data_IF_250077061302
#
_entry.id   IF_250077061302
#
_cell.length_a   1.000
_cell.length_b   1.000
_cell.length_c   1.000
_cell.angle_alpha   90.00
_cell.angle_beta   90.00
_cell.angle_gamma   90.00
#
_symmetry.space_group_name_H-M   'P 1'
#
loop_
_entity.id
_entity.type
_entity.pdbx_description
1 polymer ?
#
# COMPACT_ATOMS: atom_id res chain seq x y z
N UNK A 1 -66.93 25.28 -37.21
CA UNK A 1 -65.97 25.31 -35.90
C UNK A 1 -66.41 24.18 -34.60
N UNK A 2 -67.23 22.79 -35.32
CA UNK A 2 -67.28 22.20 -34.44
C UNK A 2 -66.41 20.40 -35.02
N UNK A 3 -65.46 20.63 -36.20
CA UNK A 3 -64.62 18.93 -36.48
C UNK A 3 -63.44 19.61 -36.31
N UNK A 4 -63.21 20.28 -35.59
CA UNK A 4 -61.45 20.23 -35.31
C UNK A 4 -61.38 20.06 -33.77
N UNK A 5 -62.34 20.31 -32.89
CA UNK A 5 -62.23 20.33 -31.30
C UNK A 5 -62.04 18.44 -30.73
N UNK A 6 -62.62 17.55 -31.34
CA UNK A 6 -62.52 16.39 -31.36
C UNK A 6 -61.45 15.46 -31.89
N UNK A 7 -60.36 16.23 -32.89
CA UNK A 7 -59.59 15.72 -32.49
C UNK A 7 -58.18 16.10 -31.82
N UNK A 8 -58.18 17.07 -31.03
CA UNK A 8 -57.61 17.70 -30.56
C UNK A 8 -57.52 16.95 -28.93
N UNK A 9 -59.08 16.28 -28.59
CA UNK A 9 -58.93 15.78 -27.17
C UNK A 9 -58.44 14.35 -27.66
N UNK A 10 -58.51 13.47 -28.73
CA UNK A 10 -58.25 12.52 -28.77
C UNK A 10 -56.95 12.18 -28.98
N UNK A 11 -55.68 12.78 -29.60
CA UNK A 11 -54.54 13.08 -29.58
C UNK A 11 -53.98 13.30 -27.85
N UNK A 12 -54.68 14.37 -27.40
CA UNK A 12 -54.19 14.60 -26.25
C UNK A 12 -54.70 13.26 -24.73
N UNK A 13 -55.51 12.45 -24.80
CA UNK A 13 -55.67 11.46 -24.29
C UNK A 13 -54.78 10.32 -24.64
N UNK A 14 -54.21 9.85 -25.87
CA UNK A 14 -52.97 9.57 -26.17
C UNK A 14 -51.43 9.35 -26.26
N UNK A 15 -51.53 11.14 -25.80
CA UNK A 15 -49.69 11.18 -25.01
C UNK A 15 -50.07 11.13 -23.75
N UNK A 16 -50.93 11.65 -23.05
CA UNK A 16 -51.11 11.34 -21.46
C UNK A 16 -51.43 9.93 -21.26
N UNK A 17 -51.63 8.91 -22.24
CA UNK A 17 -51.35 7.31 -22.34
C UNK A 17 -50.46 6.75 -22.64
N UNK A 18 -49.81 7.33 -23.46
CA UNK A 18 -48.06 7.27 -23.71
C UNK A 18 -47.17 7.41 -23.01
N UNK A 19 -47.23 9.00 -22.16
CA UNK A 19 -46.90 9.19 -21.00
C UNK A 19 -46.85 8.40 -19.10
N UNK A 20 -48.20 7.89 -19.05
CA UNK A 20 -48.70 7.04 -18.08
C UNK A 20 -48.15 5.48 -18.14
N UNK A 21 -47.92 5.67 -19.45
CA UNK A 21 -47.51 3.85 -19.82
C UNK A 21 -45.83 3.88 -20.26
N UNK A 22 -44.96 4.96 -20.05
CA UNK A 22 -43.32 4.99 -19.49
C UNK A 22 -42.82 5.57 -19.16
N UNK A 23 -43.18 5.58 -17.50
CA UNK A 23 -42.66 5.72 -16.50
C UNK A 23 -43.00 4.48 -15.81
N UNK A 24 -41.82 3.27 -16.01
CA UNK A 24 -42.35 2.28 -15.75
C UNK A 24 -40.51 2.47 -15.19
N UNK A 25 -40.86 3.27 -13.71
CA UNK A 25 -39.83 3.28 -12.56
C UNK A 25 -39.46 1.56 -12.47
N UNK A 26 -38.26 1.06 -13.37
CA UNK A 26 -37.23 0.57 -13.05
C UNK A 26 -36.83 0.84 -11.30
N UNK A 27 -37.53 0.44 -10.59
CA UNK A 27 -37.23 0.60 -9.27
C UNK A 27 -35.77 -1.17 -9.35
N UNK A 28 -34.44 -0.25 -10.03
CA UNK A 28 -33.10 -1.18 -9.80
C UNK A 28 -33.36 -1.40 -8.20
N UNK A 29 -34.81 -2.16 -7.38
CA UNK A 29 -33.93 -2.57 -6.54
C UNK A 29 -33.11 -3.90 -7.00
N UNK A 30 -31.57 -3.38 -7.55
CA UNK A 30 -30.54 -4.32 -7.12
C UNK A 30 -29.79 -4.19 -6.35
N UNK A 31 -30.86 -4.40 -4.61
CA UNK A 31 -30.79 -4.54 -3.42
C UNK A 31 -30.44 -6.32 -3.77
N UNK A 32 -29.65 -7.04 -4.67
CA UNK A 32 -28.90 -7.93 -4.17
C UNK A 32 -27.93 -7.25 -3.98
N UNK A 33 -27.54 -7.50 -2.98
CA UNK A 33 -26.40 -7.21 -2.13
C UNK A 33 -26.34 -9.02 -2.36
N UNK A 34 -25.74 -9.11 -3.20
CA UNK A 34 -24.74 -10.40 -3.20
C UNK A 34 -23.75 -10.26 -1.86
N UNK A 35 -23.71 -10.82 -0.75
CA UNK A 35 -22.35 -10.93 0.24
C UNK A 35 -21.62 -11.57 -0.63
N UNK A 36 -20.62 -10.90 -1.68
CA UNK A 36 -19.61 -11.28 -2.61
C UNK A 36 -18.78 -11.07 -1.03
N UNK A 37 -17.71 -12.12 -0.93
CA UNK A 37 -16.61 -11.68 -0.09
C UNK A 37 -15.83 -11.30 -1.11
N UNK A 38 -14.98 -9.52 -0.87
CA UNK A 38 -14.54 -8.98 -1.57
C UNK A 38 -12.85 -9.15 -1.61
N UNK A 39 -12.04 -10.06 -2.61
CA UNK A 39 -11.05 -10.34 -2.82
C UNK A 39 -9.98 -9.84 -2.85
N UNK A 40 -8.81 -9.58 -2.70
CA UNK A 40 -8.04 -8.94 -3.38
C UNK A 40 -7.92 -8.53 -4.67
N UNK A 41 -8.51 -9.31 -5.86
CA UNK A 41 -8.56 -9.21 -6.89
C UNK A 41 -9.76 -8.04 -7.30
N UNK A 42 -10.82 -8.11 -6.66
CA UNK A 42 -11.72 -7.29 -7.05
C UNK A 42 -11.63 -6.23 -6.81
N UNK A 43 -10.63 -5.56 -5.53
CA UNK A 43 -10.37 -4.45 -5.18
C UNK A 43 -8.91 -3.69 -5.90
N UNK A 44 -8.14 -4.47 -6.08
CA UNK A 44 -6.94 -4.72 -6.84
C UNK A 44 -6.35 -4.63 -8.45
N UNK A 45 -7.16 -4.76 -8.74
CA UNK A 45 -6.91 -5.73 -10.17
C UNK A 45 -6.87 -4.85 -11.16
N UNK A 46 -6.93 -3.13 -10.83
CA UNK A 46 -6.55 -2.20 -11.48
C UNK A 46 -4.95 -2.14 -11.85
N UNK A 47 -4.52 -2.54 -10.88
CA UNK A 47 -3.25 -2.24 -10.34
C UNK A 47 -2.69 -0.47 -10.27
N UNK A 48 -4.16 0.09 -9.39
CA UNK A 48 -3.95 1.19 -8.74
C UNK A 48 -3.90 1.29 -7.10
N UNK A 49 -3.67 0.41 -6.47
CA UNK A 49 -4.05 0.15 -5.01
C UNK A 49 -2.44 0.61 -4.62
N UNK A 50 -2.61 1.11 -2.54
CA UNK A 50 -1.20 0.77 -2.26
C UNK A 50 -1.32 -0.37 -1.51
N UNK A 51 -0.13 -0.48 -1.86
CA UNK A 51 -0.12 -2.42 -0.66
C UNK A 51 0.85 -2.18 0.52
N UNK A 52 -0.10 -2.50 1.79
CA UNK A 52 0.94 -2.93 2.77
C UNK A 52 0.60 -4.03 3.37
N UNK A 53 1.90 -4.90 3.77
CA UNK A 53 1.90 -6.02 5.08
C UNK A 53 2.69 -6.11 5.93
N UNK A 54 1.51 -6.95 6.85
CA UNK A 54 1.83 -7.58 8.12
C UNK A 54 2.12 -8.78 8.06
N UNK A 55 3.76 -9.58 8.38
CA UNK A 55 4.29 -10.76 8.00
C UNK A 55 3.70 -11.53 9.33
N UNK A 56 4.06 -11.15 10.69
CA UNK A 56 3.65 -11.63 11.22
C UNK A 56 2.00 -12.22 12.00
N UNK A 57 2.19 -12.73 13.33
CA UNK A 57 0.85 -13.16 13.45
C UNK A 57 -0.32 -11.75 14.51
N UNK A 58 0.19 -10.38 14.62
CA UNK A 58 0.37 -9.74 15.29
C UNK A 58 -1.28 -8.88 14.58
N UNK A 59 -2.08 -9.31 15.61
CA UNK A 59 -3.80 -8.42 15.40
C UNK A 59 -4.13 -7.25 15.94
N UNK A 60 -2.83 -6.54 16.69
CA UNK A 60 -2.58 -5.03 17.27
C UNK A 60 -1.36 -4.07 16.44
N UNK A 61 -1.80 -3.68 15.59
CA UNK A 61 -0.33 -2.72 14.61
C UNK A 61 0.15 -1.61 15.60
N UNK A 62 1.48 -1.56 15.55
CA UNK A 62 1.65 -0.43 16.48
C UNK A 62 1.12 1.08 15.89
N UNK A 63 0.91 1.90 16.83
CA UNK A 63 0.72 3.27 15.95
C UNK A 63 1.66 3.72 15.01
N UNK A 64 2.99 3.24 14.32
CA UNK A 64 3.49 3.83 13.37
C UNK A 64 2.58 3.25 12.41
N UNK A 65 2.28 1.54 12.03
CA UNK A 65 1.79 0.88 11.44
C UNK A 65 0.35 1.75 11.04
N UNK A 66 -0.61 2.07 11.90
CA UNK A 66 -1.18 2.67 11.86
C UNK A 66 -1.66 3.89 11.23
N UNK A 67 -0.57 4.73 11.56
CA UNK A 67 -0.21 6.11 10.54
C UNK A 67 0.10 6.13 9.27
N UNK A 68 0.76 4.88 9.14
CA UNK A 68 1.49 4.54 7.89
C UNK A 68 -0.13 4.39 6.51
N UNK A 69 -0.96 3.57 7.87
CA UNK A 69 -2.48 3.46 6.73
C UNK A 69 -2.67 4.73 6.68
N UNK A 70 -3.03 4.98 7.32
CA UNK A 70 -4.44 6.32 7.61
C UNK A 70 -3.33 7.60 6.75
N UNK A 71 -2.38 8.01 6.98
CA UNK A 71 -1.47 8.85 5.83
C UNK A 71 -1.37 8.46 4.55
N UNK A 72 -1.76 6.78 4.25
CA UNK A 72 -1.36 6.35 2.11
C UNK A 72 -3.01 6.84 2.15
N UNK A 73 -4.32 6.16 3.05
CA UNK A 73 -5.40 6.51 2.74
C UNK A 73 -6.01 8.08 2.91
N UNK A 74 -5.26 8.83 3.16
CA UNK A 74 -5.65 10.47 3.47
C UNK A 74 -5.31 10.99 1.74
N UNK A 75 -3.69 10.50 1.17
CA UNK A 75 -3.31 10.97 0.36
C UNK A 75 -3.89 10.39 -0.95
N UNK A 76 -4.40 8.73 -1.08
CA UNK A 76 -5.12 8.58 -2.05
C UNK A 76 -6.26 8.18 -1.73
N UNK A 77 -7.30 9.29 -1.86
CA UNK A 77 -8.81 8.50 -1.75
C UNK A 77 -9.02 7.85 -2.55
N UNK A 78 -8.90 8.17 -3.91
CA UNK A 78 -9.52 7.42 -4.76
C UNK A 78 -9.03 5.97 -4.91
N UNK A 79 -7.79 5.70 -4.32
CA UNK A 79 -7.09 4.92 -4.53
C UNK A 79 -7.27 3.84 -3.49
N UNK A 80 -7.49 2.03 -3.55
CA UNK A 80 -7.86 1.32 -2.76
C UNK A 80 -6.15 1.14 -1.56
N UNK A 81 -6.29 1.29 -0.35
CA UNK A 81 -5.22 1.00 0.76
C UNK A 81 -5.72 -0.25 1.08
N UNK A 82 -4.72 -1.20 0.88
CA UNK A 82 -4.67 -2.46 0.80
C UNK A 82 -4.07 -3.11 2.24
N UNK A 83 -4.35 -3.82 3.37
CA UNK A 83 -3.54 -3.77 4.10
C UNK A 83 -3.21 -5.62 4.35
N UNK A 84 -2.63 -6.41 4.15
CA UNK A 84 -2.59 -7.88 4.11
C UNK A 84 -2.25 -7.99 5.44
N UNK A 85 -2.50 -9.15 6.26
CA UNK A 85 -2.32 -9.38 7.58
C UNK A 85 -1.71 -11.08 7.70
N UNK A 86 -1.06 -11.73 8.40
CA UNK A 86 -1.37 -13.11 8.49
C UNK A 86 -1.86 -13.27 8.87
N UNK A 87 -1.81 -12.82 10.42
CA UNK A 87 -2.78 -12.91 12.06
C UNK A 87 -4.33 -13.04 11.40
N UNK A 88 -4.63 -12.36 9.93
CA UNK A 88 -6.60 -12.26 9.76
C UNK A 88 -6.84 -13.77 9.82
N UNK A 89 -7.66 -14.18 10.10
CA UNK A 89 -8.67 -15.49 9.72
C UNK A 89 -9.44 -15.41 8.12
N UNK A 90 -9.55 -16.44 7.91
CA UNK A 90 -9.89 -16.46 6.26
C UNK A 90 -11.59 -15.87 5.98
N UNK A 91 -11.37 -15.29 5.15
CA UNK A 91 -12.75 -14.76 4.71
C UNK A 91 -14.27 -15.77 4.67
N UNK A 92 -14.63 -15.93 5.87
CA UNK A 92 -15.93 -16.96 6.02
C UNK A 92 -17.22 -15.88 5.59
N UNK A 93 -17.29 -14.34 5.90
CA UNK A 93 -18.52 -13.73 5.13
C UNK A 93 -18.59 -12.22 4.86
N UNK A 94 -19.75 -12.28 3.92
CA UNK A 94 -20.20 -11.09 3.24
C UNK A 94 -19.98 -9.90 4.22
N UNK A 95 -20.00 -9.93 6.07
CA UNK A 95 -19.34 -8.41 6.62
C UNK A 95 -18.11 -8.88 6.52
N UNK A 96 -16.86 -9.43 6.17
CA UNK A 96 -15.99 -9.26 6.88
C UNK A 96 -14.92 -7.89 6.87
N UNK A 97 -15.13 -7.45 5.86
CA UNK A 97 -14.36 -6.02 6.06
C UNK A 97 -14.93 -5.40 7.08
N UNK A 98 -16.41 -5.14 7.06
CA UNK A 98 -17.24 -4.36 8.05
C UNK A 98 -16.88 -4.93 9.66
N UNK A 99 -16.66 -5.90 9.69
CA UNK A 99 -16.12 -7.01 10.94
C UNK A 99 -15.03 -6.38 11.63
N UNK A 100 -14.10 -6.88 10.55
CA UNK A 100 -12.22 -5.92 10.51
C UNK A 100 -12.24 -5.02 10.94
N UNK A 101 -13.11 -4.04 10.37
CA UNK A 101 -12.44 -2.43 10.43
C UNK A 101 -12.91 -1.96 11.97
N UNK A 102 -13.53 -2.90 12.28
CA UNK A 102 -14.17 -2.91 14.12
C UNK A 102 -12.87 -2.81 14.83
N UNK A 103 -12.10 -3.76 14.69
CA UNK A 103 -11.07 -3.99 15.32
C UNK A 103 -9.73 -2.99 15.09
N UNK A 104 -10.30 -2.38 14.47
CA UNK A 104 -9.05 -1.19 14.00
C UNK A 104 -10.04 0.26 14.23
N UNK A 105 -10.25 1.26 15.30
CA UNK A 105 -11.03 1.98 15.78
C UNK A 105 -10.55 3.15 15.17
N UNK A 106 -9.24 3.75 15.19
CA UNK A 106 -8.49 4.61 14.02
C UNK A 106 -8.94 4.64 12.81
N UNK A 107 -9.19 3.60 12.28
CA UNK A 107 -8.96 3.47 10.52
C UNK A 107 -10.32 3.30 9.66
N UNK A 108 -11.59 3.34 11.12
CA UNK A 108 -12.42 2.73 10.46
C UNK A 108 -14.03 3.86 10.01
N UNK A 109 -13.29 4.49 9.86
CA UNK A 109 -14.18 5.60 9.00
C UNK A 109 -13.43 5.81 7.39
N UNK A 110 -12.34 5.25 7.32
CA UNK A 110 -12.01 5.19 6.19
C UNK A 110 -12.31 4.50 4.50
N UNK A 111 -13.13 4.39 3.85
CA UNK A 111 -13.91 3.71 2.98
C UNK A 111 -12.84 3.45 1.91
N UNK A 112 -11.65 4.02 1.72
CA UNK A 112 -10.92 2.92 0.90
C UNK A 112 -9.91 2.51 1.82
N UNK A 113 -9.97 1.81 2.55
CA UNK A 113 -8.74 0.67 3.30
C UNK A 113 -9.37 -0.17 3.47
N UNK A 114 -8.53 -1.56 2.99
CA UNK A 114 -8.97 -2.46 2.78
C UNK A 114 -8.21 -4.11 3.46
N UNK A 115 -8.80 -4.90 4.37
CA UNK A 115 -8.16 -5.71 4.90
C UNK A 115 -7.93 -7.24 4.41
N UNK A 116 -6.90 -7.55 4.22
CA UNK A 116 -6.83 -9.20 3.72
C UNK A 116 -6.10 -9.79 4.31
N UNK A 117 -6.45 -11.80 4.48
CA UNK A 117 -5.77 -11.89 4.81
C UNK A 117 -4.23 -12.55 4.11
N UNK A 118 -3.19 -12.45 4.84
CA UNK A 118 -1.97 -12.97 3.87
C UNK A 118 -2.12 -14.46 4.13
N UNK A 119 -1.87 -14.89 2.65
CA UNK A 119 -1.95 -16.46 2.74
C UNK A 119 -0.64 -16.78 1.96
N UNK A 120 0.62 -16.63 2.21
CA UNK A 120 1.91 -16.72 1.32
C UNK A 120 1.77 -18.19 0.79
N UNK A 121 1.36 -19.48 0.57
CA UNK A 121 1.08 -20.06 -0.64
C UNK A 121 0.01 -19.74 -1.37
N UNK A 122 -0.62 -19.06 -1.15
CA UNK A 122 -1.79 -18.70 -2.10
C UNK A 122 -0.92 -17.72 -3.14
N UNK A 123 -0.30 -16.65 -2.15
CA UNK A 123 0.40 -15.14 -2.88
C UNK A 123 1.41 -15.68 -3.81
N UNK A 124 2.41 -16.92 -3.22
CA UNK A 124 3.56 -17.36 -3.81
C UNK A 124 3.14 -18.10 -5.32
N UNK A 125 1.56 -18.64 -5.01
CA UNK A 125 0.95 -19.76 -6.44
C UNK A 125 1.74 -19.01 -7.88
N UNK A 126 2.33 -19.55 -8.87
CA UNK A 126 2.48 -19.24 -9.86
C UNK A 126 3.69 -18.12 -9.96
N UNK A 127 4.68 -18.11 -9.12
CA UNK A 127 5.04 -17.20 -9.25
C UNK A 127 6.91 -18.23 -9.15
N UNK A 128 7.57 -18.07 -9.23
CA UNK A 128 9.41 -18.89 -8.62
C UNK A 128 9.39 -18.92 -7.18
N UNK A 129 9.12 -18.12 -6.40
CA UNK A 129 8.48 -17.77 -5.05
C UNK A 129 8.31 -19.39 -4.24
N UNK A 130 7.11 -19.88 -5.01
CA UNK A 130 6.75 -20.83 -4.52
C UNK A 130 7.36 -22.69 -4.27
N UNK A 131 8.59 -22.63 -5.09
CA UNK A 131 9.24 -23.54 -5.09
C UNK A 131 10.42 -23.51 -3.74
N UNK A 132 10.67 -22.04 -3.31
CA UNK A 132 11.82 -22.08 -2.26
C UNK A 132 10.76 -21.91 -0.93
N UNK A 133 9.69 -21.39 -1.31
CA UNK A 133 8.79 -21.27 0.17
C UNK A 133 8.32 -22.73 0.58
N UNK A 134 8.14 -23.67 -0.20
CA UNK A 134 7.81 -25.04 -0.02
C UNK A 134 9.49 -25.91 0.60
N UNK A 135 10.42 -25.13 0.38
CA UNK A 135 11.78 -25.59 1.20
C UNK A 135 12.21 -25.21 2.22
N UNK A 136 12.05 -23.82 2.03
CA UNK A 136 12.85 -23.32 3.79
C UNK A 136 12.02 -23.45 4.67
N UNK A 137 12.99 -23.41 5.74
CA UNK A 137 12.39 -23.56 7.35
C UNK A 137 12.51 -22.64 7.81
N UNK A 138 11.60 -22.13 8.09
CA UNK A 138 11.32 -20.73 9.04
C UNK A 138 11.90 -20.24 9.70
N UNK A 139 11.84 -21.89 10.85
CA UNK A 139 12.37 -21.76 12.19
C UNK A 139 14.35 -21.30 12.63
N UNK A 140 14.64 -22.23 11.18
CA UNK A 140 16.22 -21.38 11.03
C UNK A 140 16.67 -20.12 10.78
N UNK A 141 15.62 -19.78 10.16
CA UNK A 141 15.69 -18.46 9.41
C UNK A 141 15.99 -17.01 10.59
N UNK A 142 17.43 -16.67 10.63
CA UNK A 142 17.68 -15.43 11.53
C UNK A 142 16.35 -14.49 11.24
N UNK A 143 16.65 -14.33 10.02
CA UNK A 143 15.86 -13.26 9.58
C UNK A 143 14.32 -12.97 8.67
N UNK A 144 13.45 -14.34 9.34
CA UNK A 144 12.77 -14.92 8.43
C UNK A 144 11.65 -13.91 7.99
N UNK A 145 11.02 -13.12 9.15
CA UNK A 145 10.10 -11.99 8.89
C UNK A 145 10.30 -10.74 7.85
N UNK A 146 11.75 -10.44 7.64
CA UNK A 146 12.41 -9.56 6.87
C UNK A 146 11.97 -10.02 5.63
N UNK A 147 12.85 -11.62 5.30
CA UNK A 147 13.26 -12.21 3.97
C UNK A 147 11.53 -12.86 3.35
N UNK A 148 10.85 -13.24 4.23
CA UNK A 148 9.67 -13.08 3.82
C UNK A 148 8.64 -12.31 3.59
N UNK A 149 8.65 -10.94 4.36
CA UNK A 149 8.29 -9.66 3.92
C UNK A 149 9.07 -8.97 2.57
N UNK A 150 10.01 -9.28 2.05
CA UNK A 150 10.85 -9.16 0.85
C UNK A 150 10.17 -9.94 -0.34
N UNK A 151 9.78 -11.43 0.05
CA UNK A 151 8.89 -12.42 -0.68
C UNK A 151 7.73 -12.10 -0.99
N UNK A 152 7.07 -11.37 -0.04
CA UNK A 152 5.71 -11.09 0.09
C UNK A 152 5.11 -9.69 -0.98
N UNK A 153 6.23 -8.67 -0.92
CA UNK A 153 5.76 -7.56 -1.79
C UNK A 153 6.31 -8.02 -3.03
N UNK A 154 7.53 -8.61 -3.60
CA UNK A 154 7.44 -8.60 -5.07
C UNK A 154 6.38 -9.57 -5.59
N UNK A 155 6.13 -10.83 -4.55
CA UNK A 155 4.50 -11.35 -4.90
C UNK A 155 3.30 -10.50 -5.18
N UNK A 156 3.53 -9.90 -4.60
CA UNK A 156 1.97 -8.80 -4.07
C UNK A 156 2.70 -7.89 -5.56
N UNK A 157 3.44 -6.95 -5.27
CA UNK A 157 3.36 -6.15 -6.89
C UNK A 157 3.24 -7.05 -7.77
N UNK A 158 3.73 -8.47 -8.58
CA UNK A 158 3.60 -9.02 -9.51
C UNK A 158 1.96 -9.02 -9.57
N UNK A 159 1.39 -9.59 -8.20
CA UNK A 159 -0.22 -10.33 -8.58
C UNK A 159 -0.83 -9.17 -8.99
N UNK A 160 -0.72 -7.80 -8.51
CA UNK A 160 -1.43 -6.60 -8.27
C UNK A 160 -1.26 -5.53 -8.76
N UNK A 161 -0.29 -4.98 -8.88
CA UNK A 161 0.55 -4.13 -9.13
C UNK A 161 0.80 -2.97 -8.31
N UNK A 162 0.62 -1.24 -8.75
CA UNK A 162 -0.12 -0.38 -7.67
C UNK A 162 1.52 0.24 -6.99
N UNK A 163 1.51 0.68 -5.91
CA UNK A 163 2.39 0.80 -5.11
C UNK A 163 2.33 0.07 -4.01
N UNK A 164 3.62 -0.10 -3.80
CA UNK A 164 4.21 -0.75 -2.34
C UNK A 164 4.44 0.08 -1.22
N UNK A 165 4.35 0.33 -0.37
CA UNK A 165 4.56 0.47 0.85
C UNK A 165 5.41 -0.12 1.87
N UNK A 166 6.17 -0.38 2.92
CA UNK A 166 6.42 -0.56 3.94
C UNK A 166 5.94 -0.02 5.04
N UNK A 167 5.36 -0.47 6.30
CA UNK A 167 4.45 -0.04 7.33
C UNK A 167 4.93 0.48 8.24
N UNK A 168 6.18 1.53 7.99
CA UNK A 168 6.90 2.86 8.66
C UNK A 168 7.13 3.89 8.04
N UNK A 169 6.60 3.81 6.46
CA UNK A 169 6.23 4.66 5.61
C UNK A 169 5.21 5.93 6.09
N UNK A 170 5.36 7.37 6.59
CA UNK A 170 4.20 7.98 6.08
C UNK A 170 3.97 8.91 5.26
N UNK A 171 3.27 8.85 4.37
CA UNK A 171 2.76 9.69 3.29
C UNK A 171 2.62 10.66 3.31
N UNK A 172 2.95 11.98 2.68
CA UNK A 172 2.65 13.17 2.82
C UNK A 172 2.07 14.08 1.46
N UNK A 173 2.29 13.58 0.69
CA UNK A 173 1.57 13.76 -0.62
C UNK A 173 1.93 12.52 -2.11
N UNK A 174 0.78 12.95 -3.09
CA UNK A 174 0.72 11.66 -4.07
C UNK A 174 2.06 11.89 -4.85
N UNK A 175 2.10 10.46 -4.83
CA UNK A 175 3.70 9.93 -5.91
C UNK A 175 3.49 10.09 -7.59
N UNK A 176 3.95 11.34 -8.66
CA UNK A 176 3.32 11.70 -9.65
C UNK A 176 3.51 10.54 -10.73
N UNK A 177 4.14 9.12 -10.15
CA UNK A 177 4.64 8.19 -11.29
C UNK A 177 3.54 7.09 -11.00
N UNK A 178 3.31 6.38 -12.12
CA UNK A 178 2.79 5.02 -12.21
C UNK A 178 3.70 4.13 -11.76
N UNK A 179 4.59 4.10 -12.72
CA UNK A 179 5.75 3.22 -12.71
C UNK A 179 6.97 3.61 -12.17
N UNK A 180 7.60 3.62 -10.90
CA UNK A 180 9.34 4.33 -10.20
C UNK A 180 9.82 3.28 -9.11
N UNK A 181 10.87 3.41 -9.06
CA UNK A 181 11.98 3.10 -8.31
C UNK A 181 12.51 4.25 -7.28
N UNK A 182 12.87 3.76 -6.12
CA UNK A 182 13.33 4.47 -5.00
C UNK A 182 15.17 4.31 -5.17
N UNK A 183 15.86 5.13 -4.91
CA UNK A 183 17.10 5.12 -4.25
C UNK A 183 17.45 5.62 -2.64
N UNK A 184 17.46 4.51 -2.39
CA UNK A 184 18.12 4.45 -0.67
C UNK A 184 19.33 5.80 -0.32
N UNK A 185 19.71 5.38 -0.89
CA UNK A 185 21.35 5.91 -0.96
C UNK A 185 22.00 5.74 -1.62
N UNK A 186 23.60 6.68 -1.98
CA UNK A 186 24.27 6.19 -3.39
C UNK A 186 24.61 4.41 -4.05
N UNK A 187 24.33 4.49 -4.52
CA UNK A 187 24.13 3.06 -5.43
C UNK A 187 23.47 1.99 -4.78
N UNK A 188 22.34 2.48 -3.84
CA UNK A 188 21.65 1.32 -3.22
C UNK A 188 19.99 1.62 -3.36
N UNK A 189 19.42 0.72 -3.81
CA UNK A 189 17.98 0.94 -4.32
C UNK A 189 17.20 0.04 -3.16
N UNK A 190 16.06 0.92 -2.42
CA UNK A 190 15.39 0.13 -1.78
C UNK A 190 14.32 -0.86 -2.15
N UNK A 191 13.97 -1.66 -1.64
CA UNK A 191 12.59 -2.46 -1.73
C UNK A 191 11.04 -1.80 -0.98
N UNK A 192 11.67 -0.73 -0.04
CA UNK A 192 10.76 -0.55 1.01
C UNK A 192 9.24 0.57 -0.11
N UNK A 193 9.58 1.04 -0.90
CA UNK A 193 8.85 1.78 -1.74
C UNK A 193 8.97 1.64 -3.06
N UNK A 194 7.93 1.63 -4.13
CA UNK A 194 8.15 1.00 -5.53
C UNK A 194 6.34 1.02 -6.23
N UNK A 195 6.85 1.33 -7.35
CA UNK A 195 5.19 1.57 -7.83
C UNK A 195 5.83 0.47 -9.07
N UNK A 196 4.89 -0.12 -9.68
CA UNK A 196 5.25 -1.05 -10.67
C UNK A 196 3.55 -1.71 -11.43
N UNK A 197 3.44 -1.85 -12.87
CA UNK A 197 2.39 -2.06 -13.20
C UNK A 197 2.25 -3.98 -12.91
N UNK A 198 0.85 -4.40 -12.40
CA UNK A 198 0.64 -5.60 -12.67
C UNK A 198 1.46 -6.60 -13.73
N UNK A 199 1.79 -7.70 -12.81
CA UNK A 199 3.18 -8.54 -14.22
C UNK A 199 4.26 -8.13 -14.37
N UNK A 200 4.88 -6.72 -14.21
CA UNK A 200 6.09 -6.21 -14.65
C UNK A 200 7.21 -7.22 -14.65
N UNK A 201 8.31 -7.28 -15.73
CA UNK A 201 9.04 -8.16 -15.76
C UNK A 201 10.13 -8.10 -14.86
N UNK A 202 10.56 -6.60 -14.43
CA UNK A 202 10.81 -6.15 -13.14
C UNK A 202 10.94 -6.85 -11.08
N UNK A 203 9.44 -7.11 -11.19
CA UNK A 203 9.28 -7.71 -10.69
C UNK A 203 9.47 -9.49 -10.55
N UNK A 204 9.10 -9.96 -11.46
CA UNK A 204 9.30 -11.28 -12.00
C UNK A 204 11.35 -11.40 -11.86
N UNK A 205 12.08 -10.51 -12.63
CA UNK A 205 13.33 -10.88 -12.28
C UNK A 205 13.68 -11.02 -10.37
N UNK A 206 13.19 -9.79 -9.75
CA UNK A 206 13.15 -9.99 -8.42
C UNK A 206 12.87 -11.12 -8.08
N UNK A 207 12.09 -11.93 -8.17
CA UNK A 207 11.96 -13.26 -7.55
C UNK A 207 12.36 -14.10 -8.09
N UNK A 208 12.91 -14.08 -9.56
CA UNK A 208 13.90 -15.08 -10.01
C UNK A 208 15.50 -15.01 -9.02
N UNK A 209 16.01 -13.97 -8.87
CA UNK A 209 17.43 -13.43 -8.33
C UNK A 209 16.78 -13.97 -7.01
N UNK A 210 15.91 -13.96 -6.18
CA UNK A 210 15.58 -14.04 -4.70
C UNK A 210 16.11 -15.39 -4.22
N UNK A 211 15.12 -16.44 -5.35
CA UNK A 211 15.38 -17.63 -5.40
C UNK A 211 16.59 -18.35 -6.19
N UNK A 212 17.45 -17.46 -6.64
CA UNK A 212 18.47 -17.97 -7.64
C UNK A 212 19.95 -17.71 -6.06
N UNK A 213 19.50 -16.66 -5.83
CA UNK A 213 20.78 -15.84 -4.54
C UNK A 213 20.51 -15.86 -3.95
N UNK A 214 19.58 -16.82 -2.63
CA UNK A 214 18.82 -16.91 -1.61
C UNK A 214 20.00 -16.89 -0.32
N UNK A 215 20.18 -16.06 0.37
CA UNK A 215 20.97 -16.11 1.57
C UNK A 215 20.44 -15.78 3.10
N UNK A 216 19.43 -16.15 3.00
CA UNK A 216 18.48 -16.24 4.35
C UNK A 216 19.02 -15.55 5.72
N UNK A 217 20.09 -15.69 6.07
CA UNK A 217 21.01 -15.51 7.08
C UNK A 217 21.50 -13.65 7.08
N UNK A 218 21.54 -13.56 5.72
CA UNK A 218 22.08 -11.90 5.60
C UNK A 218 20.90 -10.95 5.64
N UNK A 219 20.49 -10.06 6.59
CA UNK A 219 18.95 -9.30 6.68
C UNK A 219 18.63 -8.74 5.29
N UNK A 220 19.64 -7.64 4.31
CA UNK A 220 19.39 -6.98 3.37
C UNK A 220 19.56 -7.90 2.26
N UNK A 221 19.91 -9.28 2.02
CA UNK A 221 20.22 -9.76 0.77
C UNK A 221 19.13 -10.27 0.18
N UNK A 222 17.95 -10.45 0.35
CA UNK A 222 16.67 -10.43 0.07
C UNK A 222 15.79 -10.04 -0.28
N UNK A 223 16.12 -8.18 0.43
CA UNK A 223 15.84 -7.33 0.25
C UNK A 223 16.32 -5.89 -0.31
N UNK A 224 17.17 -4.99 0.28
CA UNK A 224 17.64 -4.13 -0.64
C UNK A 224 18.75 -4.17 -1.87
N UNK A 225 19.67 -5.34 -1.24
CA UNK A 225 20.48 -6.07 -1.62
C UNK A 225 20.25 -6.72 -2.98
N UNK A 226 19.21 -7.43 -2.95
CA UNK A 226 18.56 -7.95 -4.04
C UNK A 226 17.92 -7.20 -5.15
N UNK A 227 17.40 -6.21 -4.60
CA UNK A 227 16.61 -5.44 -5.72
C UNK A 227 17.59 -4.01 -5.95
N UNK A 228 18.96 -3.80 -5.72
CA UNK A 228 19.85 -3.05 -6.43
C UNK A 228 20.59 -4.15 -7.19
N UNK A 229 20.88 -5.60 -6.95
CA UNK A 229 21.76 -6.46 -7.93
C UNK A 229 20.64 -6.38 -9.52
N UNK A 230 19.07 -6.64 -8.99
CA UNK A 230 18.38 -6.54 -10.76
C UNK A 230 18.29 -5.59 -10.93
N UNK A 231 18.17 -4.23 -10.14
CA UNK A 231 17.99 -3.04 -10.97
C UNK A 231 19.85 -2.83 -12.07
N UNK A 232 21.02 -3.26 -11.36
CA UNK A 232 21.75 -2.72 -12.08
C UNK A 232 21.73 -3.90 -13.42
N UNK A 233 21.34 -4.77 -13.44
CA UNK A 233 20.82 -5.83 -14.78
C UNK A 233 20.02 -5.24 -15.54
N UNK A 234 18.84 -4.59 -14.92
CA UNK A 234 17.94 -4.03 -15.67
C UNK A 234 18.57 -2.98 -16.34
N UNK A 235 19.07 -1.80 -15.64
CA UNK A 235 19.68 -0.58 -16.50
C UNK A 235 21.03 -0.75 -16.98
N UNK A 236 21.38 -1.81 -17.36
CA UNK A 236 23.07 -2.09 -17.95
C UNK A 236 23.92 -1.77 -17.12
N UNK A 237 24.25 -1.65 -16.01
CA UNK A 237 25.15 -1.12 -14.94
C UNK A 237 25.72 0.65 -15.14
N UNK A 238 24.26 1.33 -15.14
CA UNK A 238 24.45 2.52 -15.17
C UNK A 238 24.72 2.99 -13.36
N UNK A 239 25.39 3.95 -13.09
CA UNK A 239 26.03 4.19 -11.30
C UNK A 239 24.84 4.75 -11.15
N UNK A 240 24.24 4.71 -10.53
CA UNK A 240 23.10 5.33 -9.58
C UNK A 240 23.43 6.30 -8.96
N UNK A 241 23.19 7.81 -9.31
CA UNK A 241 23.43 8.66 -8.24
C UNK A 241 21.99 9.35 -8.01
N UNK A 242 22.27 9.48 -6.38
CA UNK A 242 20.97 9.79 -5.15
C UNK A 242 20.62 10.66 -5.07
N UNK A 243 20.98 11.69 -6.09
CA UNK A 243 21.23 13.30 -5.43
C UNK A 243 20.32 14.07 -6.95
N UNK A 244 19.49 13.38 -8.06
CA UNK A 244 18.86 13.33 -8.99
C UNK A 244 17.99 12.65 -9.22
N UNK A 245 16.46 12.60 -9.90
CA UNK A 245 15.96 11.59 -10.17
C UNK A 245 16.37 11.51 -12.09
N UNK A 246 16.60 10.05 -12.08
CA UNK A 246 17.02 9.53 -13.29
C UNK A 246 15.93 8.45 -13.78
N UNK A 247 16.51 8.05 -15.11
CA UNK A 247 15.90 6.81 -15.68
C UNK A 247 16.61 5.64 -15.67
N UNK A 248 15.85 4.19 -15.24
CA UNK A 248 16.54 3.21 -15.32
C UNK A 248 15.70 2.04 -16.76
N UNK A 249 16.15 2.11 -17.49
CA UNK A 249 15.29 2.22 -18.75
C UNK A 249 14.08 2.59 -19.11
N UNK A 250 13.15 1.83 -19.17
CA UNK A 250 11.45 2.32 -19.02
C UNK A 250 11.29 2.92 -17.21
N UNK A 251 11.66 2.76 -16.54
CA UNK A 251 11.29 2.82 -14.96
C UNK A 251 12.02 4.34 -14.56
N UNK A 252 11.06 5.40 -14.20
CA UNK A 252 11.72 6.29 -13.23
C UNK A 252 12.71 5.83 -11.76
N UNK A 253 13.66 6.59 -12.00
CA UNK A 253 14.12 6.10 -10.82
C UNK A 253 14.45 7.10 -9.33
N UNK A 254 14.25 7.36 -8.91
CA UNK A 254 13.38 8.81 -7.84
C UNK A 254 14.79 8.59 -6.63
N UNK A 255 14.90 10.20 -6.38
CA UNK A 255 16.49 10.40 -5.82
C UNK A 255 15.97 9.86 -4.69
N UNK A 256 16.64 9.94 -3.45
CA UNK A 256 16.63 9.54 -2.04
C UNK A 256 15.95 10.71 -1.58
N UNK A 257 15.96 11.40 -1.66
CA UNK A 257 15.17 13.11 -1.11
C UNK A 257 13.73 12.83 -1.24
N UNK A 258 13.33 11.78 -2.16
CA UNK A 258 11.89 11.26 -2.46
C UNK A 258 11.04 10.72 -1.58
N UNK A 259 12.42 9.77 -0.49
CA UNK A 259 11.32 8.74 0.36
C UNK A 259 12.29 8.78 1.48
N UNK A 260 13.43 9.06 1.55
CA UNK A 260 14.52 8.65 2.81
C UNK A 260 15.58 10.07 3.16
N UNK A 261 14.74 11.39 3.01
CA UNK A 261 15.54 12.72 3.47
C UNK A 261 16.26 12.64 4.74
N UNK A 262 16.06 11.90 5.52
CA UNK A 262 16.29 11.49 6.73
C UNK A 262 17.42 9.87 6.45
N UNK A 263 18.78 9.64 6.32
CA UNK A 263 18.78 8.48 6.08
C UNK A 263 18.44 7.42 7.29
N UNK A 264 18.85 6.11 7.23
CA UNK A 264 18.84 5.39 8.02
C UNK A 264 20.16 5.56 8.89
N UNK A 265 21.03 6.01 9.20
CA UNK A 265 22.22 5.82 9.78
C UNK A 265 21.70 7.49 11.21
N UNK A 266 20.52 8.59 10.54
CA UNK A 266 20.27 9.22 11.35
C UNK A 266 18.73 8.92 11.75
N UNK A 267 18.40 7.72 12.33
CA UNK A 267 16.80 7.42 12.24
C UNK A 267 16.39 7.81 13.62
N UNK A 268 17.07 8.55 14.58
CA UNK A 268 16.71 8.91 16.00
C UNK A 268 16.38 10.28 15.63
N UNK A 269 16.64 11.18 14.70
CA UNK A 269 16.45 12.47 14.42
C UNK A 269 14.69 12.42 13.80
N UNK A 270 14.24 11.51 13.87
CA UNK A 270 12.72 11.19 13.95
C UNK A 270 12.05 11.44 15.32
N UNK A 271 12.95 11.38 16.40
CA UNK A 271 12.39 11.21 17.68
C UNK A 271 13.05 12.23 18.66
N UNK A 272 13.84 12.97 17.66
CA UNK A 272 14.32 14.07 18.85
C UNK A 272 13.31 15.42 18.31
N UNK A 273 13.49 16.54 19.46
CA UNK A 273 12.90 17.86 19.28
C UNK A 273 13.32 18.81 18.39
N UNK A 274 13.17 19.17 17.54
CA UNK A 274 13.38 20.10 16.56
C UNK A 274 13.15 21.29 16.69
N UNK A 275 14.36 22.52 17.06
CA UNK A 275 14.28 23.81 17.07
C UNK A 275 13.13 24.53 15.63
N UNK A 276 13.61 23.89 15.06
CA UNK A 276 12.96 24.23 13.30
C UNK A 276 12.85 22.81 12.81
N UNK A 277 11.82 22.46 12.11
CA UNK A 277 10.91 21.34 11.49
C UNK A 277 11.84 21.35 10.05
N UNK A 278 12.84 20.19 9.81
CA UNK A 278 12.73 20.25 8.74
C UNK A 278 12.32 20.10 7.58
N UNK A 279 12.66 20.69 6.15
CA UNK A 279 12.08 20.94 5.21
C UNK A 279 12.11 19.77 4.16
N UNK A 280 10.75 19.01 3.98
CA UNK A 280 10.64 18.07 3.51
C UNK A 280 9.64 18.37 2.17
N UNK A 281 10.16 19.40 1.27
CA UNK A 281 9.18 20.19 0.33
C UNK A 281 9.34 19.16 -1.30
N UNK A 282 10.75 18.12 -0.82
CA UNK A 282 10.76 17.42 -2.41
C UNK A 282 9.80 15.75 -2.13
N UNK A 283 9.62 15.66 -1.08
CA UNK A 283 9.26 14.41 -0.33
C UNK A 283 8.04 14.09 -0.66
N UNK A 284 7.52 12.61 -1.21
CA UNK A 284 6.37 12.21 -1.51
C UNK A 284 5.53 11.71 -0.16
N UNK A 285 6.58 10.62 0.55
CA UNK A 285 6.85 9.61 2.08
C UNK A 285 8.09 10.10 2.86
N UNK A 286 7.65 9.96 3.99
CA UNK A 286 9.20 9.42 4.76
C UNK A 286 9.39 8.41 5.22
N UNK A 287 10.15 7.19 5.09
CA UNK A 287 10.92 6.13 5.72
C UNK A 287 11.41 6.00 6.93
N UNK A 288 10.51 5.61 7.89
CA UNK A 288 10.95 6.17 9.56
C UNK A 288 12.31 4.78 9.86
N UNK A 289 12.63 3.85 9.11
CA UNK A 289 13.64 2.85 9.87
C UNK A 289 13.26 2.22 11.18
N UNK A 290 11.90 1.46 10.87
CA UNK A 290 11.28 0.46 12.26
C UNK A 290 12.20 -0.24 12.65
N UNK A 291 13.05 -0.68 11.77
CA UNK A 291 14.09 -1.95 12.15
C UNK A 291 15.26 -1.32 12.73
N UNK A 292 15.65 -0.14 12.75
CA UNK A 292 17.02 0.62 12.93
C UNK A 292 16.55 0.81 14.84
N UNK A 293 15.54 1.23 15.41
CA UNK A 293 14.45 1.18 16.60
C UNK A 293 14.62 0.18 17.00
N UNK A 294 14.63 -0.80 16.79
CA UNK A 294 14.06 -2.39 17.01
C UNK A 294 14.75 -2.52 18.87
N UNK A 295 15.90 -1.95 19.31
CA UNK A 295 16.96 -1.75 20.33
C UNK A 295 16.61 -0.73 21.04
N UNK A 296 15.87 0.15 20.41
CA UNK A 296 15.70 1.65 21.66
C UNK A 296 14.41 1.61 22.19
N UNK A 297 13.29 1.07 21.26
CA UNK A 297 11.90 0.98 21.55
C UNK A 297 11.70 2.60 21.38
N UNK A 298 12.00 3.35 20.70
CA UNK A 298 11.51 4.97 20.78
C UNK A 298 9.64 4.96 20.34
N UNK A 299 9.04 5.63 21.00
CA UNK A 299 7.83 5.47 20.42
C UNK A 299 7.02 6.79 20.29
N UNK A 300 6.12 7.09 19.68
CA UNK A 300 5.33 8.54 19.32
C UNK A 300 4.84 8.95 20.65
N UNK A 301 5.30 10.12 21.53
CA UNK A 301 4.88 10.32 22.84
C UNK A 301 3.79 11.77 22.41
N UNK A 302 2.76 11.86 22.60
CA UNK A 302 1.81 12.85 22.88
C UNK A 302 2.65 14.02 23.62
N UNK A 303 2.88 14.92 23.07
CA UNK A 303 3.14 16.46 23.44
C UNK A 303 5.02 16.51 24.17
N UNK A 304 5.42 15.71 23.19
CA UNK A 304 6.66 15.37 23.64
C UNK A 304 7.82 16.48 22.38
N UNK A 305 6.98 16.58 21.43
CA UNK A 305 7.36 17.84 20.50
C UNK A 305 8.30 17.31 19.81
N UNK A 306 8.53 16.04 19.30
CA UNK A 306 9.35 15.41 18.79
C UNK A 306 9.07 15.56 17.46
N UNK A 307 9.93 15.37 16.12
CA UNK A 307 9.45 15.06 14.81
C UNK A 307 8.19 14.17 14.39
N UNK A 308 8.23 13.09 15.20
CA UNK A 308 7.63 12.34 14.78
C UNK A 308 6.28 12.07 15.02
N UNK A 309 5.84 12.76 16.03
CA UNK A 309 4.35 13.44 17.00
C UNK A 309 4.33 14.65 15.96
N UNK A 310 4.86 15.47 15.80
CA UNK A 310 4.60 16.23 14.32
C UNK A 310 3.99 15.76 13.01
N UNK A 311 4.74 14.55 12.84
CA UNK A 311 4.34 13.79 11.40
C UNK A 311 2.66 13.26 11.69
N UNK A 312 2.96 12.88 12.75
CA UNK A 312 1.35 12.15 13.75
C UNK A 312 -0.12 13.20 13.27
N UNK A 313 0.46 14.43 14.12
CA UNK A 313 -0.42 15.79 14.02
C UNK A 313 -0.52 15.79 12.50
N UNK A 314 -0.05 16.14 11.75
CA UNK A 314 -0.14 16.58 10.32
C UNK A 314 -0.86 15.46 9.59
N UNK A 315 -0.37 13.96 9.50
CA UNK A 315 -0.61 13.15 8.06
C UNK A 315 -1.20 11.88 8.78
N UNK A 316 -1.55 11.38 10.37
CA UNK A 316 -2.51 10.84 10.80
C UNK A 316 -3.08 11.06 11.84
N UNK A 317 -4.07 12.53 11.55
CA UNK A 317 -4.74 12.78 13.30
C UNK A 317 -5.87 11.87 14.13
N UNK A 318 -6.21 11.40 13.18
CA UNK A 318 -7.11 10.15 13.45
C UNK A 318 -6.64 9.40 14.69
N UNK A 319 -5.69 8.31 14.51
CA UNK A 319 -4.51 7.88 15.16
C UNK A 319 -3.47 8.62 16.02
N UNK A 320 -3.81 9.90 15.85
CA UNK A 320 -2.69 10.63 16.65
C UNK A 320 -3.58 10.70 17.67
N UNK A 321 -4.95 11.46 17.73
CA UNK A 321 -6.36 11.55 18.48
C UNK A 321 -6.49 10.69 19.40
N UNK A 322 -6.29 9.69 18.90
CA UNK A 322 -6.76 7.86 19.83
C UNK A 322 -5.14 8.00 20.85
N UNK A 323 -4.09 8.43 20.62
CA UNK A 323 -2.77 8.77 21.45
C UNK A 323 -3.14 9.32 22.49
N UNK A 324 -3.71 10.26 22.37
CA UNK A 324 -3.80 11.63 22.96
C UNK A 324 -5.03 11.02 24.29
N UNK A 325 -5.60 10.07 23.93
CA UNK A 325 -7.30 9.38 24.84
C UNK A 325 -6.46 8.52 26.04
N UNK A 326 -5.11 7.94 25.71
CA UNK A 326 -4.69 6.40 26.55
C UNK A 326 -3.77 7.59 27.54
#
# INVERSE_FOLDING_TARGET
MIKYLKVFGLVVVFIVLGFLSRVNFRETTDSLRTTNNLTPNDVLREGNGVILLEISDRMNPPPLVLCSIESAARVYPERPVAYFMKGLPDIESGDYQQHTKKKFPTLSSFQNIYYFPLRMDELYADTPLLTWYKKVNPKKESYWIHVSSDACRFASMWKYGGIYFDTDIISMRPIPHKNFLAAQSEGVCSSSVFGLDRNHSFTWMCMEDFVKNYKGELWGNQGPSLFTRVLKTWCNGTPFQNTKDASCGNIPYLNSQRFYPIPWISWKKYYEVWKELPNFNSSYSLHLWNFMNSNNEETVVPRSNTLVEYLFQQFCPTTYAFLLKK
#
